data_IF_959238501556
#
_entry.id   IF_959238501556
#
_cell.length_a   1.000
_cell.length_b   1.000
_cell.length_c   1.000
_cell.angle_alpha   90.00
_cell.angle_beta   90.00
_cell.angle_gamma   90.00
#
_symmetry.space_group_name_H-M   'P 1'
#
loop_
_entity.id
_entity.type
_entity.pdbx_description
1 polymer ?
#
# COMPACT_ATOMS: atom_id res chain seq x y z
N UNK A 1 -9.55 64.88 8.68
CA UNK A 1 -9.75 63.18 8.94
C UNK A 1 -8.79 62.75 9.65
N UNK A 2 -8.70 61.91 10.53
CA UNK A 2 -7.97 61.33 11.57
C UNK A 2 -8.09 59.60 10.81
N UNK A 3 -6.53 59.40 10.37
CA UNK A 3 -6.25 58.04 9.93
C UNK A 3 -5.61 57.45 11.76
N UNK A 4 -6.11 56.59 11.93
CA UNK A 4 -5.43 55.59 13.21
C UNK A 4 -4.50 54.69 12.83
N UNK A 5 -2.93 55.13 12.88
CA UNK A 5 -2.48 54.35 12.87
C UNK A 5 -1.55 53.43 13.65
N UNK A 6 -2.41 52.24 13.94
CA UNK A 6 -2.79 50.86 14.17
C UNK A 6 -2.33 49.49 13.97
N UNK A 7 -1.61 49.84 12.46
CA UNK A 7 -2.38 48.52 11.76
C UNK A 7 -1.10 47.76 11.17
N UNK A 8 0.13 49.00 11.25
CA UNK A 8 1.29 48.70 9.76
C UNK A 8 2.26 48.96 10.78
N UNK A 9 2.29 47.45 12.03
CA UNK A 9 3.74 47.34 12.79
C UNK A 9 4.01 46.25 12.11
N UNK A 10 5.99 46.99 11.44
CA UNK A 10 6.45 45.68 10.58
C UNK A 10 6.83 44.45 10.99
N UNK A 11 7.23 43.77 10.83
CA UNK A 11 7.94 42.21 11.57
C UNK A 11 9.00 42.34 11.90
N UNK A 12 9.91 43.14 11.30
CA UNK A 12 11.58 43.38 10.95
C UNK A 12 11.90 45.11 11.83
N UNK A 13 12.06 45.18 12.94
CA UNK A 13 12.31 46.78 13.20
C UNK A 13 14.11 46.95 13.37
N UNK A 14 14.42 47.79 13.15
CA UNK A 14 15.60 48.63 12.94
C UNK A 14 16.00 48.34 13.82
N UNK A 15 17.26 47.94 14.22
CA UNK A 15 18.00 48.08 15.78
C UNK A 15 18.52 49.67 15.97
N UNK A 16 17.97 50.30 17.07
CA UNK A 16 18.71 51.45 17.62
C UNK A 16 20.36 51.21 17.95
N UNK A 17 20.18 50.42 18.29
CA UNK A 17 22.08 50.06 19.09
C UNK A 17 23.26 50.28 18.09
N UNK A 18 23.24 51.08 17.11
CA UNK A 18 24.26 51.56 16.62
C UNK A 18 24.87 50.19 15.54
N UNK A 19 24.26 49.29 15.16
CA UNK A 19 24.32 48.61 14.05
C UNK A 19 23.17 48.33 13.01
N UNK A 20 23.09 48.94 11.93
CA UNK A 20 21.85 48.38 11.01
C UNK A 20 21.82 47.33 10.81
N UNK A 21 21.09 46.42 11.61
CA UNK A 21 20.37 45.21 11.80
C UNK A 21 18.87 45.35 12.09
N UNK A 22 18.50 44.18 11.25
CA UNK A 22 17.05 44.17 11.30
C UNK A 22 16.39 42.96 12.37
N UNK A 23 15.63 43.21 13.85
CA UNK A 23 15.27 42.47 14.82
C UNK A 23 14.02 42.32 14.80
N UNK A 24 14.06 40.49 14.53
CA UNK A 24 11.95 40.84 14.96
C UNK A 24 11.61 40.96 15.89
N UNK A 25 10.40 42.00 15.69
CA UNK A 25 9.26 42.62 16.58
C UNK A 25 8.88 41.28 17.04
N UNK A 26 8.59 41.05 18.15
CA UNK A 26 7.97 40.22 19.05
C UNK A 26 6.63 40.72 19.23
N UNK A 27 6.39 41.94 19.36
CA UNK A 27 4.62 42.47 19.37
C UNK A 27 4.40 42.64 18.41
N UNK A 28 4.16 42.16 16.95
CA UNK A 28 4.15 42.14 15.79
C UNK A 28 2.62 40.65 15.64
N UNK A 29 1.57 40.91 15.52
CA UNK A 29 0.64 40.14 15.40
C UNK A 29 0.79 38.54 14.61
N UNK A 30 1.23 39.55 13.61
CA UNK A 30 1.00 38.36 12.07
C UNK A 30 2.66 37.24 12.19
N UNK A 31 3.51 38.19 12.98
CA UNK A 31 5.13 37.12 13.01
C UNK A 31 4.61 36.17 14.02
N UNK A 32 3.68 36.69 14.91
CA UNK A 32 3.14 35.18 16.12
C UNK A 32 2.53 34.33 15.35
N UNK A 33 1.55 35.03 14.75
CA UNK A 33 1.02 33.92 13.81
C UNK A 33 1.36 33.22 12.84
N UNK A 34 2.23 33.14 12.40
CA UNK A 34 2.76 32.86 11.25
C UNK A 34 4.17 31.86 12.22
N UNK A 35 4.96 32.23 12.87
CA UNK A 35 5.46 31.19 13.77
C UNK A 35 4.56 30.00 14.55
N UNK A 36 3.68 30.35 15.46
CA UNK A 36 2.63 29.77 15.62
C UNK A 36 2.09 28.41 14.45
N UNK A 37 1.34 29.02 13.86
CA UNK A 37 0.85 28.38 12.65
C UNK A 37 2.12 26.99 11.48
N UNK A 38 3.66 27.95 11.62
CA UNK A 38 4.63 26.93 11.06
C UNK A 38 4.94 25.94 11.65
N UNK A 39 4.81 25.81 13.09
CA UNK A 39 5.10 24.79 14.47
C UNK A 39 3.54 23.56 14.41
N UNK A 40 2.89 24.51 14.10
CA UNK A 40 1.61 23.30 14.17
C UNK A 40 1.74 22.79 13.17
N UNK A 41 1.55 23.44 12.00
CA UNK A 41 2.19 22.60 10.95
C UNK A 41 3.36 21.47 10.37
N UNK A 42 4.43 22.15 10.56
CA UNK A 42 5.48 21.35 11.22
C UNK A 42 5.56 19.61 12.14
N UNK A 43 4.68 20.10 13.23
CA UNK A 43 4.46 18.93 14.35
C UNK A 43 3.28 18.10 13.76
N UNK A 44 1.95 18.94 13.35
CA UNK A 44 0.61 18.00 12.12
C UNK A 44 1.22 17.46 11.27
N UNK A 45 2.16 17.74 10.80
CA UNK A 45 3.10 17.26 9.61
C UNK A 45 3.96 15.97 9.64
N UNK A 46 4.78 16.53 10.69
CA UNK A 46 5.50 14.76 11.30
C UNK A 46 4.13 14.20 11.73
N UNK A 47 3.20 14.38 12.76
CA UNK A 47 1.75 13.44 13.27
C UNK A 47 1.24 12.77 12.11
N UNK A 48 1.47 13.14 11.31
CA UNK A 48 0.50 13.27 9.50
C UNK A 48 1.50 11.93 9.29
N UNK A 49 3.08 12.49 8.38
CA UNK A 49 3.59 11.69 7.91
C UNK A 49 4.07 10.45 9.22
N UNK A 50 3.89 10.10 10.23
CA UNK A 50 4.28 8.98 11.38
C UNK A 50 2.90 8.31 11.86
N UNK A 51 1.32 8.80 11.39
CA UNK A 51 0.69 7.87 11.98
C UNK A 51 0.21 7.58 10.03
N UNK A 52 0.85 8.25 8.96
CA UNK A 52 0.48 7.12 7.43
C UNK A 52 1.59 6.26 7.68
N UNK A 53 3.04 6.77 8.09
CA UNK A 53 4.40 5.53 8.09
C UNK A 53 3.76 4.32 9.03
N UNK A 54 3.24 4.80 10.00
CA UNK A 54 2.55 3.04 10.91
C UNK A 54 1.64 2.73 9.98
N UNK A 55 2.49 1.99 8.81
CA UNK A 55 1.94 0.55 8.37
C UNK A 55 2.78 -0.36 9.21
N UNK A 56 1.91 -0.84 10.50
CA UNK A 56 3.24 -1.37 11.46
C UNK A 56 3.47 -3.25 10.92
N UNK A 57 3.00 -3.45 9.76
CA UNK A 57 3.19 -4.92 9.43
C UNK A 57 3.46 -4.77 7.96
N UNK A 58 5.28 -4.72 7.99
CA UNK A 58 5.97 -5.16 7.16
C UNK A 58 5.92 -7.23 7.26
N UNK A 59 5.20 -7.55 8.12
CA UNK A 59 5.46 -8.95 8.06
C UNK A 59 4.12 -9.53 8.32
N UNK A 60 3.89 -10.44 7.30
CA UNK A 60 2.98 -11.72 7.45
C UNK A 60 2.31 -11.95 8.31
N UNK A 61 1.14 -12.15 9.27
CA UNK A 61 0.87 -13.31 10.19
C UNK A 61 0.40 -14.55 9.45
N UNK A 62 0.60 -15.50 10.25
CA UNK A 62 -0.52 -16.59 9.45
C UNK A 62 -1.97 -16.30 9.13
N UNK A 63 -2.35 -15.84 9.96
CA UNK A 63 -3.69 -15.14 9.86
C UNK A 63 -4.30 -14.58 8.87
N UNK A 64 -3.81 -14.15 8.23
CA UNK A 64 -3.63 -12.81 7.45
C UNK A 64 -3.14 -13.52 6.30
N UNK A 65 -2.43 -14.18 6.20
CA UNK A 65 -1.75 -15.50 4.83
C UNK A 65 -3.04 -16.20 4.53
N UNK A 66 -3.28 -16.90 5.73
CA UNK A 66 -4.40 -18.11 5.63
C UNK A 66 -5.65 -17.41 5.01
N UNK A 67 -6.36 -16.15 5.34
CA UNK A 67 -7.20 -15.15 5.22
C UNK A 67 -6.99 -14.53 3.89
N UNK A 68 -5.90 -14.19 3.41
CA UNK A 68 -5.46 -13.78 1.80
C UNK A 68 -5.60 -14.74 0.73
N UNK A 69 -4.98 -15.94 1.37
CA UNK A 69 -5.04 -16.61 0.10
C UNK A 69 -6.28 -17.53 -0.11
N UNK A 70 -7.05 -18.00 0.80
CA UNK A 70 -8.56 -18.82 0.76
C UNK A 70 -9.69 -17.15 -0.51
N UNK A 71 -9.03 -16.33 0.14
CA UNK A 71 -10.10 -15.18 -0.78
C UNK A 71 -9.21 -14.97 -1.22
N UNK A 72 -8.09 -14.72 -1.78
CA UNK A 72 -8.06 -14.71 -3.24
C UNK A 72 -8.06 -16.10 -4.41
N UNK A 73 -8.28 -17.61 -3.91
CA UNK A 73 -8.63 -18.61 -4.05
C UNK A 73 -10.45 -18.40 -4.54
N UNK A 74 -10.79 -17.95 -4.01
CA UNK A 74 -12.23 -17.34 -4.54
C UNK A 74 -12.53 -15.91 -5.23
N UNK A 75 -11.80 -15.33 -5.33
CA UNK A 75 -11.87 -14.41 -6.07
C UNK A 75 -11.67 -14.47 -7.31
N UNK A 76 -10.27 -15.53 -7.91
CA UNK A 76 -9.69 -15.99 -8.57
C UNK A 76 -10.61 -17.28 -9.79
N UNK A 77 -11.73 -17.83 -9.30
CA UNK A 77 -12.42 -18.85 -8.85
C UNK A 77 -13.75 -18.07 -9.67
N UNK A 78 -14.47 -17.05 -9.36
CA UNK A 78 -15.50 -16.04 -9.59
C UNK A 78 -15.19 -15.78 -11.02
N UNK A 79 -13.98 -15.04 -11.51
CA UNK A 79 -13.81 -14.31 -12.97
C UNK A 79 -12.96 -15.26 -13.76
N UNK A 80 -13.33 -15.01 -15.05
CA UNK A 80 -12.37 -15.98 -15.90
C UNK A 80 -10.91 -15.39 -15.97
N UNK A 81 -9.71 -16.52 -16.03
CA UNK A 81 -8.52 -15.88 -15.75
C UNK A 81 -8.19 -15.90 -17.02
N UNK A 82 -7.29 -14.70 -17.51
CA UNK A 82 -6.59 -14.30 -18.64
C UNK A 82 -4.84 -14.92 -17.89
N UNK A 83 -4.62 -16.29 -18.45
CA UNK A 83 -3.01 -16.62 -18.34
C UNK A 83 -2.64 -16.72 -19.57
N UNK A 84 -1.11 -17.08 -19.85
CA UNK A 84 -0.36 -17.69 -20.54
C UNK A 84 -0.04 -19.48 -19.93
N UNK A 85 -0.59 -20.14 -20.14
CA UNK A 85 -0.21 -21.37 -20.13
C UNK A 85 1.31 -21.97 -19.72
N UNK A 86 1.98 -21.05 -20.60
CA UNK A 86 3.34 -21.41 -20.48
C UNK A 86 4.09 -21.25 -18.94
N UNK A 87 3.73 -20.10 -18.70
CA UNK A 87 3.90 -18.99 -17.82
C UNK A 87 3.39 -19.53 -16.65
N UNK A 88 2.28 -20.25 -16.25
CA UNK A 88 1.64 -20.62 -15.33
C UNK A 88 0.78 -19.92 -14.30
N UNK A 89 -0.20 -19.71 -13.19
CA UNK A 89 -0.76 -19.17 -12.62
C UNK A 89 0.21 -18.30 -11.28
N UNK A 90 1.35 -18.36 -11.10
CA UNK A 90 2.16 -17.77 -10.40
C UNK A 90 1.88 -16.56 -9.81
N UNK A 91 1.99 -15.86 -11.06
CA UNK A 91 1.75 -14.22 -10.66
C UNK A 91 0.55 -13.85 -10.43
N UNK A 92 -0.49 -14.33 -11.48
CA UNK A 92 -1.70 -14.44 -11.46
C UNK A 92 -2.44 -14.30 -9.96
N UNK A 93 -1.51 -15.70 -9.04
CA UNK A 93 -2.37 -15.65 -7.87
C UNK A 93 -1.61 -14.75 -6.41
N UNK A 94 0.05 -14.63 -7.11
CA UNK A 94 0.81 -13.19 -6.37
C UNK A 94 -0.06 -11.99 -6.18
N UNK A 95 -0.52 -11.64 -7.69
CA UNK A 95 -1.36 -10.28 -7.73
C UNK A 95 -2.38 -10.50 -6.80
N UNK A 96 -3.48 -11.74 -6.90
CA UNK A 96 -5.18 -11.85 -6.27
C UNK A 96 -4.42 -11.81 -4.86
N UNK A 97 -3.55 -12.23 -4.24
CA UNK A 97 -3.44 -12.32 -2.99
C UNK A 97 -3.17 -11.00 -2.39
N UNK A 98 -2.06 -10.40 -2.84
CA UNK A 98 -1.68 -8.73 -2.37
C UNK A 98 -3.18 -8.24 -2.55
N UNK A 99 -3.91 -7.80 -3.47
CA UNK A 99 -5.09 -7.19 -3.99
C UNK A 99 -6.23 -7.25 -2.38
N UNK A 100 -6.26 -8.60 -2.01
CA UNK A 100 -6.88 -9.08 -0.96
C UNK A 100 -7.14 -8.02 0.21
N UNK A 101 -6.35 -7.17 0.54
CA UNK A 101 -5.52 -5.78 1.82
C UNK A 101 -5.62 -6.76 3.24
N UNK A 102 -5.67 -8.09 2.75
CA UNK A 102 -5.24 -8.71 4.14
C UNK A 102 -4.26 -8.33 5.00
N UNK A 103 -3.22 -8.05 4.62
CA UNK A 103 -1.92 -7.94 5.24
C UNK A 103 -1.38 -6.93 4.05
N UNK A 104 0.31 -7.23 4.28
CA UNK A 104 1.20 -6.15 3.88
C UNK A 104 1.09 -6.37 2.23
N UNK A 105 1.16 -5.05 1.49
CA UNK A 105 1.03 -4.98 -0.30
C UNK A 105 2.23 -5.52 -0.70
N UNK A 106 3.17 -6.76 -0.17
CA UNK A 106 4.71 -7.29 -0.23
C UNK A 106 4.94 -8.20 0.21
N UNK A 107 5.91 -8.65 0.10
CA UNK A 107 6.44 -9.46 0.88
C UNK A 107 5.75 -11.43 0.39
N UNK A 108 4.76 -11.56 -0.19
CA UNK A 108 3.84 -12.58 -1.17
C UNK A 108 5.17 -13.33 -1.75
N UNK A 109 5.15 -14.48 -1.81
CA UNK A 109 6.14 -15.55 -2.70
C UNK A 109 5.11 -16.51 -3.15
N UNK A 110 5.03 -16.62 -4.53
CA UNK A 110 4.53 -18.25 -4.79
C UNK A 110 5.55 -19.04 -5.46
N UNK A 111 5.96 -20.46 -4.82
CA UNK A 111 6.82 -21.08 -5.64
C UNK A 111 5.79 -22.17 -6.85
N UNK A 112 6.38 -22.39 -7.60
CA UNK A 112 5.26 -23.16 -8.79
C UNK A 112 5.53 -24.68 -8.99
N UNK A 113 4.95 -25.26 -8.78
CA UNK A 113 4.91 -26.48 -9.32
C UNK A 113 3.71 -27.12 -10.43
N UNK A 114 3.70 -28.07 -11.17
CA UNK A 114 2.77 -28.11 -12.32
C UNK A 114 1.27 -27.18 -12.55
N UNK A 115 0.85 -28.40 -11.27
CA UNK A 115 -0.75 -27.42 -10.87
C UNK A 115 -1.21 -26.86 -9.35
N UNK A 116 -0.01 -27.14 -8.84
CA UNK A 116 0.49 -26.82 -7.28
C UNK A 116 1.16 -25.36 -7.60
N UNK A 117 0.78 -24.44 -6.16
CA UNK A 117 1.23 -23.70 -6.24
C UNK A 117 1.52 -23.45 -4.29
N UNK A 118 2.91 -23.16 -4.01
CA UNK A 118 3.29 -22.97 -2.87
C UNK A 118 3.18 -21.48 -2.02
N UNK A 119 2.26 -20.89 -1.69
CA UNK A 119 2.52 -19.54 -0.93
C UNK A 119 2.57 -19.34 -0.04
N UNK A 120 3.72 -18.36 0.25
CA UNK A 120 4.29 -18.01 1.50
C UNK A 120 4.16 -16.48 1.78
N UNK A 121 4.77 -16.10 3.01
CA UNK A 121 4.52 -14.71 3.63
C UNK A 121 5.95 -14.19 4.21
N UNK A 122 6.25 -13.63 3.63
CA UNK A 122 7.61 -12.98 4.70
C UNK A 122 7.14 -12.20 6.08
N UNK A 123 7.86 -13.06 6.94
CA UNK A 123 7.99 -13.18 8.45
C UNK A 123 6.96 -13.78 9.15
N UNK A 124 6.47 -15.27 8.67
CA UNK A 124 6.00 -16.14 9.03
C UNK A 124 6.20 -17.48 8.44
N UNK A 125 6.41 -18.59 9.20
CA UNK A 125 6.88 -20.25 8.46
C UNK A 125 5.61 -20.71 7.57
N UNK A 126 4.30 -20.06 7.84
CA UNK A 126 3.38 -20.68 7.47
C UNK A 126 3.28 -19.98 5.65
N UNK A 127 2.89 -21.88 5.31
CA UNK A 127 2.75 -22.09 3.90
C UNK A 127 1.32 -22.84 3.50
N UNK A 128 0.80 -22.35 2.72
CA UNK A 128 -0.66 -22.85 1.85
C UNK A 128 -0.27 -23.39 0.63
N UNK A 129 -0.91 -24.71 0.30
CA UNK A 129 -1.00 -25.49 -0.65
C UNK A 129 -2.08 -24.98 -1.88
N UNK A 130 -1.94 -24.50 -3.04
CA UNK A 130 -2.78 -24.08 -3.74
C UNK A 130 -3.02 -24.76 -5.24
N UNK A 131 -4.07 -25.89 -5.15
CA UNK A 131 -4.04 -26.89 -6.34
C UNK A 131 -5.01 -25.76 -7.55
N UNK A 132 -4.37 -25.81 -8.62
CA UNK A 132 -5.29 -24.75 -9.87
C UNK A 132 -5.59 -25.89 -10.66
N UNK A 133 -7.08 -25.85 -11.13
CA UNK A 133 -7.48 -26.85 -12.14
C UNK A 133 -8.10 -26.04 -12.89
N UNK A 134 -7.07 -25.39 -14.65
CA UNK A 134 -7.84 -25.15 -15.41
C UNK A 134 -8.95 -25.57 -16.16
N UNK A 135 -10.49 -24.86 -16.61
CA UNK A 135 -11.32 -25.70 -17.39
C UNK A 135 -11.29 -24.71 -18.52
N UNK A 136 -11.51 -25.13 -19.93
CA UNK A 136 -11.73 -24.47 -20.77
C UNK A 136 -13.19 -24.09 -20.94
N UNK A 137 -13.52 -22.88 -21.03
CA UNK A 137 -14.89 -22.71 -21.05
C UNK A 137 -15.36 -22.65 -22.54
N UNK A 138 -16.03 -23.96 -23.03
CA UNK A 138 -16.17 -24.24 -24.71
C UNK A 138 -16.87 -23.40 -24.80
N UNK A 139 -15.84 -22.56 -26.11
CA UNK A 139 -16.68 -21.44 -26.89
C UNK A 139 -15.33 -21.06 -27.58
N UNK A 140 -14.00 -21.12 -27.56
CA UNK A 140 -13.05 -19.95 -28.13
C UNK A 140 -11.83 -20.71 -28.61
N UNK A 141 -12.71 -22.09 -29.83
CA UNK A 141 -11.03 -22.50 -30.64
C UNK A 141 -10.77 -21.18 -31.39
N UNK A 142 -9.78 -20.58 -30.97
CA UNK A 142 -8.47 -19.83 -31.36
C UNK A 142 -7.43 -20.95 -31.60
N UNK A 143 -6.97 -20.51 -32.54
CA UNK A 143 -5.37 -21.39 -32.76
C UNK A 143 -4.33 -20.76 -31.93
N UNK A 144 -4.74 -19.62 -30.87
CA UNK A 144 -3.70 -18.56 -30.44
C UNK A 144 -3.39 -19.06 -29.09
N UNK A 145 -1.92 -19.20 -28.87
CA UNK A 145 -1.37 -19.57 -27.63
C UNK A 145 -1.55 -18.87 -26.36
N UNK A 146 -2.82 -18.34 -26.49
CA UNK A 146 -3.60 -17.80 -25.39
C UNK A 146 -4.59 -18.23 -25.22
N UNK A 147 -5.52 -19.15 -24.45
CA UNK A 147 -6.97 -18.79 -24.05
C UNK A 147 -7.61 -18.14 -23.00
N UNK A 148 -8.24 -16.93 -23.89
CA UNK A 148 -8.64 -15.95 -22.77
C UNK A 148 -9.69 -15.86 -22.07
N UNK A 149 -10.29 -17.20 -21.90
CA UNK A 149 -11.64 -17.47 -20.80
C UNK A 149 -11.08 -18.87 -20.51
N UNK A 150 -10.19 -19.26 -19.43
CA UNK A 150 -10.14 -20.21 -18.48
C UNK A 150 -10.61 -19.86 -17.07
N UNK A 151 -11.68 -20.66 -16.88
CA UNK A 151 -12.34 -20.74 -15.63
C UNK A 151 -11.58 -21.83 -14.54
N UNK A 152 -11.01 -21.42 -13.75
CA UNK A 152 -10.25 -21.88 -12.24
C UNK A 152 -10.99 -22.52 -11.33
N UNK A 153 -10.60 -23.90 -10.73
CA UNK A 153 -10.81 -24.22 -9.51
C UNK A 153 -10.05 -24.56 -8.86
N UNK A 154 -10.14 -23.89 -7.68
CA UNK A 154 -8.85 -23.89 -6.86
C UNK A 154 -9.11 -24.56 -5.71
N UNK A 155 -8.73 -25.71 -5.31
CA UNK A 155 -8.35 -26.03 -3.83
C UNK A 155 -7.09 -25.83 -2.55
N UNK A 156 -7.41 -25.19 -1.70
CA UNK A 156 -6.69 -25.00 -0.78
C UNK A 156 -6.22 -25.15 0.12
N UNK A 157 -4.86 -25.82 0.92
CA UNK A 157 -4.84 -26.77 1.90
C UNK A 157 -3.03 -25.92 2.90
N UNK A 158 -3.53 -26.14 4.52
CA UNK A 158 -2.92 -25.51 5.00
C UNK A 158 -1.88 -26.35 5.09
N UNK A 159 -0.08 -25.87 4.94
CA UNK A 159 0.80 -26.61 4.53
C UNK A 159 1.75 -26.58 3.10
N UNK A 160 2.88 -26.71 3.18
CA UNK A 160 3.45 -26.42 1.73
C UNK A 160 2.84 -27.89 0.52
N UNK A 161 3.01 -27.20 -0.92
CA UNK A 161 2.85 -28.32 -1.54
C UNK A 161 3.86 -29.54 -1.66
N UNK A 162 3.65 -30.69 -1.55
CA UNK A 162 4.69 -31.77 -1.72
C UNK A 162 4.69 -32.78 -2.49
#
# INVERSE_FOLDING_TARGET
>A
MSGSPRDDEPVFVRSKWGTNRYVYNPNNPFGLVLIIGSLLLAVGGMYYLRASSSHPNTSWSEGELRSAVHQAAQDLEREPQYTDAYLGYGETIKGAVEQTGKGPSYGVRVSTGPYDYTVTGDGTDAKFCMHVIAMQLDGTKTNASANPNTKLSIDVTDGGCG
#
